data_IF_486094488068
#
_entry.id   IF_486094488068
#
_cell.length_a   1.000
_cell.length_b   1.000
_cell.length_c   1.000
_cell.angle_alpha   90.00
_cell.angle_beta   90.00
_cell.angle_gamma   90.00
#
_symmetry.space_group_name_H-M   'P 1'
#
loop_
_entity.id
_entity.type
_entity.pdbx_description
1 polymer ?
#
# COMPACT_ATOMS: atom_id res chain seq x y z
N UNK A 1 17.45 -18.93 -6.87
CA UNK A 1 16.09 -19.57 -5.34
C UNK A 1 15.97 -17.88 -4.84
N UNK A 2 14.98 -16.91 -5.00
CA UNK A 2 14.16 -15.75 -4.70
C UNK A 2 13.65 -16.50 -3.22
N UNK A 3 14.10 -15.80 -2.11
CA UNK A 3 14.09 -16.10 -0.90
C UNK A 3 12.37 -16.04 -0.71
N UNK A 4 11.28 -16.43 -0.29
CA UNK A 4 9.65 -16.82 -0.02
C UNK A 4 9.71 -15.82 1.15
N UNK A 5 10.65 -14.83 1.59
CA UNK A 5 10.11 -14.04 2.57
C UNK A 5 8.48 -13.24 2.15
N UNK A 6 7.62 -13.95 2.55
CA UNK A 6 6.37 -13.25 2.65
C UNK A 6 6.39 -12.17 2.11
N UNK A 7 5.82 -11.11 1.58
CA UNK A 7 5.68 -9.89 1.93
C UNK A 7 4.30 -9.48 2.44
N UNK A 8 3.43 -10.41 2.89
CA UNK A 8 2.62 -9.94 4.20
C UNK A 8 3.35 -9.95 5.48
N UNK A 9 4.43 -10.58 5.68
CA UNK A 9 5.27 -10.50 7.34
C UNK A 9 5.70 -8.97 7.19
N UNK A 10 6.51 -8.11 6.01
CA UNK A 10 7.14 -7.29 5.98
C UNK A 10 5.86 -5.55 5.96
N UNK A 11 4.69 -6.28 5.55
CA UNK A 11 3.70 -4.92 5.69
C UNK A 11 3.04 -4.64 6.51
N UNK A 12 2.81 -5.27 7.81
CA UNK A 12 2.09 -5.06 9.06
C UNK A 12 3.42 -3.98 9.94
N UNK A 13 5.01 -4.16 9.34
CA UNK A 13 5.73 -3.77 10.72
C UNK A 13 5.72 -2.06 10.01
N UNK A 14 5.29 -1.74 8.77
CA UNK A 14 5.17 -0.50 7.82
C UNK A 14 4.22 0.25 8.22
N UNK A 15 3.20 -0.34 8.62
CA UNK A 15 2.37 0.52 9.32
C UNK A 15 2.18 1.10 10.53
N UNK A 16 2.84 0.68 11.53
CA UNK A 16 3.31 0.93 12.85
C UNK A 16 4.56 2.20 12.65
N UNK A 17 4.72 2.30 11.51
CA UNK A 17 5.95 3.15 11.38
C UNK A 17 5.14 4.44 11.28
N UNK A 18 3.78 4.83 10.64
CA UNK A 18 3.14 5.94 10.17
C UNK A 18 2.70 6.85 11.13
N UNK A 19 2.25 5.95 12.42
CA UNK A 19 1.52 6.61 13.43
C UNK A 19 2.93 7.12 14.80
N UNK A 20 3.41 8.07 13.87
CA UNK A 20 4.34 9.51 14.84
C UNK A 20 3.62 10.43 14.48
N UNK A 21 2.49 10.95 15.29
CA UNK A 21 2.58 12.84 15.85
C UNK A 21 3.61 13.20 16.32
N UNK A 22 4.29 14.04 15.79
CA UNK A 22 5.14 15.16 16.16
C UNK A 22 6.22 14.96 17.57
N UNK A 23 7.73 15.06 17.13
CA UNK A 23 7.85 15.47 17.93
C UNK A 23 9.38 14.36 18.10
N UNK A 24 10.67 14.46 17.73
CA UNK A 24 11.91 14.21 18.04
C UNK A 24 12.08 12.76 17.35
N UNK A 25 13.04 12.60 16.26
CA UNK A 25 13.93 11.76 15.42
C UNK A 25 14.65 10.75 15.94
N UNK A 26 13.91 9.88 16.56
CA UNK A 26 14.56 8.77 17.62
C UNK A 26 14.52 7.13 16.47
N UNK A 27 15.20 7.18 15.20
CA UNK A 27 15.73 6.03 14.57
C UNK A 27 15.73 4.90 15.64
N UNK A 28 14.98 4.52 15.59
CA UNK A 28 14.82 2.71 16.17
C UNK A 28 15.38 2.12 15.27
N UNK A 29 16.42 1.72 15.13
CA UNK A 29 17.29 0.80 14.12
C UNK A 29 16.59 -0.13 15.18
N UNK A 30 15.94 -0.94 14.41
CA UNK A 30 15.44 -2.47 15.47
C UNK A 30 16.60 -3.03 15.44
N UNK A 31 17.28 -3.74 16.51
CA UNK A 31 18.12 -4.58 16.50
C UNK A 31 17.78 -5.87 15.86
N UNK A 32 18.03 -5.89 14.73
CA UNK A 32 17.94 -7.52 13.82
C UNK A 32 18.70 -8.78 14.50
N UNK A 33 18.17 -9.42 14.97
CA UNK A 33 18.77 -10.57 15.63
C UNK A 33 19.51 -11.27 15.04
N UNK A 34 21.04 -11.47 15.33
CA UNK A 34 22.68 -11.95 14.41
C UNK A 34 22.19 -12.77 13.64
N UNK A 35 21.25 -14.20 13.96
CA UNK A 35 21.15 -15.25 12.79
C UNK A 35 20.58 -14.94 11.55
N UNK A 36 20.04 -13.77 11.66
CA UNK A 36 19.40 -13.71 9.84
C UNK A 36 20.50 -12.54 9.05
N UNK A 37 21.31 -12.73 9.84
CA UNK A 37 22.73 -11.75 9.02
C UNK A 37 23.27 -12.13 7.92
N UNK A 38 22.58 -13.26 7.20
CA UNK A 38 23.26 -14.46 6.01
C UNK A 38 22.42 -13.45 4.99
N UNK A 39 21.75 -12.98 4.99
CA UNK A 39 20.44 -12.67 3.99
C UNK A 39 20.61 -11.36 3.33
N UNK A 40 20.97 -11.06 1.98
CA UNK A 40 21.07 -9.56 1.58
C UNK A 40 19.96 -8.56 2.41
N UNK A 41 20.35 -7.83 3.15
CA UNK A 41 19.58 -6.49 4.18
C UNK A 41 19.37 -5.42 2.82
N UNK A 42 19.74 -5.68 1.68
CA UNK A 42 19.60 -4.71 0.28
C UNK A 42 18.09 -4.55 -0.24
N UNK A 43 17.55 -5.77 0.06
CA UNK A 43 16.17 -6.50 -0.35
C UNK A 43 15.11 -5.81 0.26
N UNK A 44 15.12 -5.20 1.73
CA UNK A 44 14.37 -4.85 2.58
C UNK A 44 14.64 -3.29 2.46
N UNK A 45 16.12 -3.09 2.67
CA UNK A 45 17.11 -1.71 3.13
C UNK A 45 15.95 -0.85 1.66
N UNK A 46 15.82 -1.35 0.09
CA UNK A 46 15.50 -0.49 -0.77
C UNK A 46 13.95 0.02 -0.88
N UNK A 47 13.32 -1.14 -0.06
CA UNK A 47 11.53 -0.92 0.39
C UNK A 47 11.36 -0.25 1.55
N UNK A 48 12.44 0.23 2.74
CA UNK A 48 12.30 0.87 3.57
C UNK A 48 12.61 2.48 2.86
N UNK A 49 13.55 2.45 2.28
CA UNK A 49 14.34 4.18 1.73
C UNK A 49 14.09 3.67 -0.04
N UNK A 50 13.04 3.73 -0.41
CA UNK A 50 12.72 4.13 -1.54
C UNK A 50 13.38 4.80 -2.60
N UNK A 51 13.29 6.43 -2.08
CA UNK A 51 14.19 7.61 -2.13
C UNK A 51 15.52 7.38 -2.56
N UNK A 52 16.10 6.62 -1.75
CA UNK A 52 17.75 6.33 -1.86
C UNK A 52 17.84 5.10 -2.56
N UNK A 53 16.60 4.25 -3.51
CA UNK A 53 16.98 3.34 -4.51
C UNK A 53 17.63 3.52 -5.63
N UNK A 54 19.22 4.23 -5.83
CA UNK A 54 19.48 4.42 -7.43
C UNK A 54 19.27 3.58 -8.55
N UNK A 55 19.70 2.56 -8.15
CA UNK A 55 19.33 0.96 -9.01
C UNK A 55 18.29 1.10 -9.78
N UNK A 56 17.11 1.65 -9.18
CA UNK A 56 15.31 1.41 -9.32
C UNK A 56 15.23 2.63 -10.12
N UNK A 57 15.31 2.59 -11.68
CA UNK A 57 15.07 3.98 -12.12
C UNK A 57 13.67 3.84 -11.94
N UNK A 58 13.05 5.06 -12.47
CA UNK A 58 11.76 5.97 -12.15
C UNK A 58 11.00 4.90 -12.63
N UNK A 59 9.32 4.49 -12.27
CA UNK A 59 8.58 3.80 -12.89
C UNK A 59 7.51 4.05 -13.65
N UNK A 60 7.56 5.83 -13.75
CA UNK A 60 6.97 6.05 -14.18
C UNK A 60 5.79 5.92 -14.54
N UNK A 61 4.74 5.60 -13.26
CA UNK A 61 3.83 5.31 -13.19
C UNK A 61 3.06 6.51 -12.44
N UNK A 62 1.71 7.01 -12.73
CA UNK A 62 1.27 7.76 -12.53
C UNK A 62 -0.42 7.19 -11.45
N UNK A 63 -0.87 7.83 -10.80
CA UNK A 63 -2.23 7.16 -10.19
C UNK A 63 -2.99 7.42 -10.70
N UNK A 64 -3.52 8.38 -11.84
CA UNK A 64 -4.37 7.66 -12.60
C UNK A 64 -4.45 6.34 -13.14
N UNK A 65 -2.81 6.21 -13.82
CA UNK A 65 -2.95 4.48 -14.02
C UNK A 65 -3.42 3.70 -13.14
N UNK A 66 -2.67 3.72 -12.13
CA UNK A 66 -2.85 3.25 -11.26
C UNK A 66 -4.62 2.82 -10.78
N UNK A 67 -5.32 3.58 -10.96
CA UNK A 67 -6.95 3.46 -10.41
C UNK A 67 -7.17 3.24 -11.81
N UNK A 68 -7.17 2.99 -12.89
CA UNK A 68 -7.58 2.78 -14.10
C UNK A 68 -7.45 0.77 -14.07
N UNK A 69 -6.11 0.53 -13.81
CA UNK A 69 -5.58 -0.79 -12.84
C UNK A 69 -6.21 -1.22 -12.16
N UNK A 70 -6.38 -0.83 -11.42
CA UNK A 70 -7.65 -1.22 -10.28
C UNK A 70 -9.03 -1.47 -10.35
N UNK A 71 -10.01 -0.44 -11.00
CA UNK A 71 -11.22 -0.87 -11.63
C UNK A 71 -11.14 -1.67 -13.12
N UNK A 72 -10.42 -2.39 -13.70
CA UNK A 72 -10.12 -3.32 -14.47
C UNK A 72 -9.87 -4.80 -13.77
N UNK A 73 -9.14 -4.58 -12.90
CA UNK A 73 -8.99 -5.88 -12.22
C UNK A 73 -9.71 -6.18 -11.35
N UNK A 74 -10.62 -5.12 -10.52
CA UNK A 74 -11.24 -5.67 -9.70
C UNK A 74 -12.76 -5.45 -10.80
N UNK A 75 -12.66 -5.75 -11.81
CA UNK A 75 -13.83 -6.00 -12.87
C UNK A 75 -15.28 -5.08 -12.03
N UNK A 76 -14.76 -3.85 -11.80
CA UNK A 76 -16.09 -2.27 -11.04
C UNK A 76 -16.12 -1.79 -12.66
N UNK A 77 -17.41 -1.91 -12.31
CA UNK A 77 -17.80 -0.17 -12.98
C UNK A 77 -17.44 0.53 -13.14
N UNK A 78 -17.32 1.85 -14.46
CA UNK A 78 -16.18 3.00 -14.34
C UNK A 78 -17.23 4.40 -13.42
N UNK A 79 -18.40 4.11 -13.84
CA UNK A 79 -19.59 4.77 -13.09
C UNK A 79 -19.70 4.49 -11.88
N UNK A 80 -19.34 2.98 -11.16
CA UNK A 80 -19.31 2.75 -9.76
C UNK A 80 -19.08 3.74 -8.97
N UNK A 81 -19.21 4.69 -7.58
CA UNK A 81 -19.01 5.28 -6.78
C UNK A 81 -17.44 5.25 -6.24
N UNK A 82 -17.62 4.06 -5.94
CA UNK A 82 -15.89 3.74 -5.70
C UNK A 82 -15.02 3.85 -7.26
N UNK A 83 -15.13 3.55 -7.84
CA UNK A 83 -14.25 3.84 -9.10
C UNK A 83 -14.67 5.56 -9.45
N UNK A 84 -15.57 6.14 -8.77
CA UNK A 84 -15.30 7.60 -9.53
C UNK A 84 -14.32 8.18 -8.52
N UNK A 85 -14.69 7.45 -6.42
CA UNK A 85 -13.51 7.78 -5.93
C UNK A 85 -11.48 7.32 -6.24
N UNK A 86 -11.30 6.96 -6.81
CA UNK A 86 -10.20 5.95 -7.12
C UNK A 86 -10.03 7.26 -8.38
N UNK A 87 -10.75 7.77 -8.98
CA UNK A 87 -10.04 8.62 -9.92
C UNK A 87 -9.90 10.02 -9.56
N UNK A 88 -11.29 10.71 -8.73
CA UNK A 88 -10.78 12.15 -7.52
C UNK A 88 -10.47 11.99 -6.65
N UNK A 89 -9.36 11.18 -6.71
CA UNK A 89 -8.80 10.52 -4.83
C UNK A 89 -8.31 11.81 -4.38
N UNK A 90 -7.64 12.88 -5.04
CA UNK A 90 -7.21 14.07 -4.65
C UNK A 90 -8.40 15.24 -4.02
N UNK A 91 -9.73 14.81 -4.77
CA UNK A 91 -10.44 16.00 -4.98
C UNK A 91 -11.60 16.06 -3.48
N UNK A 92 -11.35 15.21 -2.05
CA UNK A 92 -11.90 15.06 -1.08
C UNK A 92 -13.67 15.05 -1.27
N UNK A 93 -13.79 13.82 -1.51
CA UNK A 93 -16.06 13.66 -2.36
C UNK A 93 -16.09 13.36 -0.79
N UNK A 94 -17.23 13.35 -0.78
CA UNK A 94 -18.43 13.01 0.76
C UNK A 94 -17.80 11.90 1.86
N UNK A 95 -17.11 11.01 1.02
CA UNK A 95 -16.92 9.77 1.51
C UNK A 95 -15.42 9.34 1.50
N UNK A 96 -14.35 10.15 1.07
CA UNK A 96 -13.04 10.62 0.70
C UNK A 96 -12.65 11.12 2.30
N UNK A 97 -13.27 11.47 3.10
CA UNK A 97 -12.82 12.12 4.08
C UNK A 97 -11.39 12.83 4.39
N UNK A 98 -10.38 12.64 5.62
CA UNK A 98 -9.41 12.32 5.81
C UNK A 98 -8.55 11.74 5.00
N UNK A 99 -8.54 11.15 4.17
CA UNK A 99 -7.55 10.46 3.50
C UNK A 99 -7.60 11.18 2.13
N UNK A 100 -8.01 12.41 1.70
CA UNK A 100 -8.13 12.86 0.77
C UNK A 100 -7.04 13.69 0.81
N UNK A 101 -6.28 13.45 -1.00
CA UNK A 101 -5.01 13.78 -1.29
C UNK A 101 -3.82 12.18 -0.84
N UNK A 102 -4.20 11.24 -0.06
CA UNK A 102 -3.31 10.09 -0.52
C UNK A 102 -4.62 8.77 -1.15
N UNK A 103 -4.23 8.58 -2.64
CA UNK A 103 -4.12 7.76 -3.31
C UNK A 103 -3.97 6.35 -2.72
N UNK A 104 -2.97 5.93 -2.00
CA UNK A 104 -2.83 4.32 -1.22
C UNK A 104 -3.76 4.09 -0.36
N UNK A 105 -4.33 5.45 0.52
CA UNK A 105 -5.33 4.80 1.52
C UNK A 105 -6.69 4.71 0.71
N UNK A 106 -7.09 5.35 -0.08
CA UNK A 106 -8.26 5.37 -0.86
C UNK A 106 -8.30 4.26 -1.23
N UNK A 107 -7.13 3.48 -2.06
CA UNK A 107 -7.08 2.39 -3.32
C UNK A 107 -7.29 1.21 -2.31
N UNK A 108 -6.68 1.17 -0.65
CA UNK A 108 -7.04 0.17 0.23
C UNK A 108 -7.71 0.12 0.65
N UNK A 109 -9.14 1.28 1.36
CA UNK A 109 -10.39 1.30 1.65
C UNK A 109 -11.06 0.60 0.45
N UNK A 110 -11.18 0.86 -0.73
CA UNK A 110 -11.88 0.42 -1.83
C UNK A 110 -11.68 -1.10 -2.13
N UNK A 111 -10.25 -1.42 -2.15
CA UNK A 111 -10.23 -3.08 -1.74
C UNK A 111 -10.65 -3.77 -1.26
N UNK A 112 -10.43 -3.13 0.10
CA UNK A 112 -10.80 -4.03 1.23
C UNK A 112 -12.52 -4.32 1.08
N UNK A 113 -12.77 -2.86 0.85
CA UNK A 113 -14.85 -2.90 0.78
C UNK A 113 -15.23 -4.02 -0.29
N UNK A 114 -14.28 -3.91 -1.34
CA UNK A 114 -14.60 -5.42 -2.57
C UNK A 114 -14.53 -6.70 -2.40
N UNK A 115 -13.48 -6.86 -1.66
CA UNK A 115 -12.81 -7.93 -0.75
C UNK A 115 -13.28 -8.63 0.35
N UNK A 116 -14.34 -8.14 1.26
CA UNK A 116 -14.99 -7.97 2.09
C UNK A 116 -16.53 -8.56 1.98
N UNK A 117 -16.83 -7.65 0.39
CA UNK A 117 -18.53 -8.33 -0.15
C UNK A 117 -18.56 -9.46 -0.96
N UNK A 118 -17.28 -9.86 -1.49
CA UNK A 118 -16.78 -11.12 -2.26
C UNK A 118 -16.96 -12.29 -1.45
N UNK A 119 -16.11 -12.05 -0.25
CA UNK A 119 -16.22 -13.31 0.77
C UNK A 119 -17.29 -13.16 1.59
N UNK A 120 -18.20 -12.22 1.90
CA UNK A 120 -19.62 -12.68 2.34
C UNK A 120 -20.32 -13.45 1.44
N UNK A 121 -20.57 -12.84 0.24
CA UNK A 121 -20.86 -14.13 -1.01
C UNK A 121 -20.92 -15.19 -1.03
N UNK A 122 -19.32 -15.42 -0.74
CA UNK A 122 -19.17 -17.06 -0.72
C UNK A 122 -19.26 -17.77 0.76
N UNK A 123 -19.38 -17.15 1.79
CA UNK A 123 -19.98 -18.06 2.92
C UNK A 123 -21.52 -17.84 3.11
N UNK A 124 -22.15 -17.59 2.20
CA UNK A 124 -23.63 -18.22 2.01
C UNK A 124 -23.78 -19.26 1.10
N UNK A 125 -23.54 -20.30 1.46
CA UNK A 125 -23.68 -21.76 0.91
C UNK A 125 -23.94 -22.55 2.31
#
# INVERSE_FOLDING_TARGET
MGDETKFSVEQPLQLDAEEQVGGEEAVQVAQVPGHLLQGNFFGSTRKLLPSLDRERGSYGLKESVLATCLVDALGMSRESEDARRLFNWGKGGPRTGANAGNFAFVASEVCILVYLIDRKKRGKM
#
